data_IF_619477240418
#
_entry.id   IF_619477240418
#
_cell.length_a   1.000
_cell.length_b   1.000
_cell.length_c   1.000
_cell.angle_alpha   90.00
_cell.angle_beta   90.00
_cell.angle_gamma   90.00
#
_symmetry.space_group_name_H-M   'P 1'
#
loop_
_entity.id
_entity.type
_entity.pdbx_description
1 polymer ?
#
# COMPACT_ATOMS: atom_id res chain seq x y z
N UNK A 1 24.10 45.31 10.34
CA UNK A 1 23.07 46.40 10.55
C UNK A 1 22.66 46.27 9.26
N UNK A 2 21.61 45.53 8.97
CA UNK A 2 20.39 45.25 9.53
C UNK A 2 19.95 43.83 9.40
N UNK A 3 19.74 43.15 10.20
CA UNK A 3 19.35 41.40 9.92
C UNK A 3 17.65 41.06 10.79
N UNK A 4 17.00 41.85 10.14
CA UNK A 4 15.42 41.74 10.71
C UNK A 4 14.54 41.17 9.27
N UNK A 5 13.42 40.71 9.28
CA UNK A 5 12.55 40.23 8.84
C UNK A 5 12.04 41.66 7.58
N UNK A 6 12.41 41.34 5.75
CA UNK A 6 12.29 42.34 5.27
C UNK A 6 10.75 42.17 5.28
N UNK A 7 10.06 43.58 5.44
CA UNK A 7 8.23 43.33 5.18
C UNK A 7 8.10 43.79 3.36
N UNK A 8 7.82 43.21 3.07
CA UNK A 8 7.85 43.20 1.27
C UNK A 8 6.34 43.84 1.73
N UNK A 9 6.23 45.08 0.90
CA UNK A 9 5.19 45.75 0.47
C UNK A 9 4.15 44.59 -0.83
N UNK A 10 3.13 44.82 -0.25
CA UNK A 10 2.32 43.52 -0.83
C UNK A 10 1.66 44.24 -2.86
N UNK A 11 2.24 45.09 -2.77
CA UNK A 11 1.52 46.13 -4.05
C UNK A 11 3.25 45.98 -4.91
N UNK A 12 4.29 44.98 -4.46
CA UNK A 12 5.81 44.35 -5.03
C UNK A 12 5.28 42.60 -5.36
N UNK A 13 4.41 42.07 -4.58
CA UNK A 13 4.03 40.62 -5.14
C UNK A 13 4.19 40.28 -6.56
N UNK A 14 4.69 40.34 -7.34
CA UNK A 14 4.73 39.79 -8.78
C UNK A 14 5.68 38.51 -8.52
N UNK A 15 5.40 37.73 -7.85
CA UNK A 15 6.35 36.58 -7.57
C UNK A 15 5.52 35.33 -6.71
N UNK A 16 5.74 34.04 -7.50
CA UNK A 16 5.31 33.02 -6.55
C UNK A 16 5.88 33.04 -5.09
N UNK A 17 4.98 32.50 -4.04
CA UNK A 17 5.20 32.45 -2.36
C UNK A 17 6.18 31.80 -1.98
N UNK A 18 5.46 30.37 -2.26
CA UNK A 18 5.88 28.72 -2.63
C UNK A 18 7.20 28.57 -3.53
N UNK A 19 8.37 27.98 -3.15
CA UNK A 19 8.83 27.51 -3.71
C UNK A 19 9.45 25.71 -3.90
N UNK A 20 9.61 24.79 -5.06
CA UNK A 20 9.73 23.44 -4.84
C UNK A 20 8.49 22.91 -4.21
N UNK A 21 8.76 21.35 -3.24
CA UNK A 21 7.21 21.04 -2.98
C UNK A 21 7.76 21.19 -1.20
N UNK A 22 6.97 21.54 -0.99
CA UNK A 22 6.98 21.72 0.45
C UNK A 22 6.49 20.34 1.41
N UNK A 23 6.99 19.67 2.42
CA UNK A 23 5.72 18.47 3.21
C UNK A 23 5.59 19.67 4.65
N UNK A 24 4.43 19.56 4.80
CA UNK A 24 4.09 19.50 6.61
C UNK A 24 3.21 18.36 7.19
N UNK A 25 3.44 18.31 8.43
CA UNK A 25 2.78 16.71 9.21
C UNK A 25 1.56 18.07 9.72
N UNK A 26 0.10 17.19 10.22
CA UNK A 26 -0.37 17.81 11.03
C UNK A 26 -0.37 17.04 12.17
N UNK A 27 -0.88 18.69 13.02
CA UNK A 27 -0.68 17.54 14.05
C UNK A 27 -1.53 17.57 15.00
N UNK A 28 -2.85 17.33 14.20
CA UNK A 28 -4.03 16.46 15.25
C UNK A 28 -4.29 15.61 15.49
N UNK A 29 -3.18 14.45 15.00
CA UNK A 29 -3.58 12.73 15.84
C UNK A 29 -2.22 12.48 15.47
N UNK A 30 -1.68 12.04 17.08
CA UNK A 30 -0.04 11.44 17.18
C UNK A 30 -0.16 10.18 16.60
N UNK A 31 -1.23 9.26 16.28
CA UNK A 31 -1.09 8.05 15.81
C UNK A 31 -1.39 7.95 14.27
N UNK A 32 -2.33 9.61 13.45
CA UNK A 32 -2.89 9.24 12.42
C UNK A 32 -2.28 10.58 11.65
N UNK A 33 -1.04 10.60 11.11
CA UNK A 33 -0.16 11.93 10.51
C UNK A 33 -0.49 12.28 9.49
N UNK A 34 -1.43 12.97 8.89
CA UNK A 34 -1.48 13.49 7.16
C UNK A 34 -0.41 14.34 6.96
N UNK A 35 -0.33 13.89 6.36
CA UNK A 35 1.03 14.51 5.27
C UNK A 35 0.36 15.74 4.17
N UNK A 36 0.68 16.84 4.15
CA UNK A 36 0.62 17.83 3.61
C UNK A 36 1.31 18.33 2.35
N UNK A 37 1.20 18.78 1.25
CA UNK A 37 2.02 18.86 -0.07
C UNK A 37 1.38 19.75 -0.40
N UNK A 38 2.24 21.24 -0.28
CA UNK A 38 2.15 22.45 -1.01
C UNK A 38 3.50 22.35 -1.93
N UNK A 39 2.91 22.66 -3.31
CA UNK A 39 3.51 22.26 -4.62
C UNK A 39 3.56 23.92 -4.92
N UNK A 40 4.64 24.58 -5.51
CA UNK A 40 4.92 25.56 -6.25
C UNK A 40 3.32 25.79 -7.58
N UNK A 41 3.31 26.89 -7.48
CA UNK A 41 2.26 27.65 -8.76
C UNK A 41 3.08 27.21 -10.33
N UNK A 42 1.74 26.72 -11.07
CA UNK A 42 1.62 26.60 -12.72
C UNK A 42 2.37 27.86 -12.76
N UNK A 43 1.83 29.16 -12.46
CA UNK A 43 2.94 30.64 -13.16
C UNK A 43 4.23 31.19 -12.25
N UNK A 44 4.41 30.35 -11.52
CA UNK A 44 5.26 30.50 -10.43
C UNK A 44 6.68 31.30 -11.15
N UNK A 45 7.02 32.73 -10.88
CA UNK A 45 8.32 33.51 -10.94
C UNK A 45 9.54 33.08 -11.34
N UNK A 46 10.30 33.00 -11.66
CA UNK A 46 11.42 32.63 -12.16
C UNK A 46 12.24 32.18 -10.72
N UNK A 47 12.18 33.06 -9.76
CA UNK A 47 12.69 32.65 -8.77
C UNK A 47 11.32 32.81 -7.30
N UNK A 48 11.16 31.72 -6.86
CA UNK A 48 9.71 31.91 -6.10
C UNK A 48 10.49 32.76 -4.42
N UNK A 49 10.15 33.78 -3.57
CA UNK A 49 10.25 34.58 -2.49
C UNK A 49 11.13 33.44 -1.63
N UNK A 50 10.24 32.36 -0.98
CA UNK A 50 11.05 31.49 -0.36
C UNK A 50 12.40 30.54 -0.32
N UNK A 51 12.75 30.67 -1.94
CA UNK A 51 14.03 30.32 -2.47
C UNK A 51 14.88 31.96 -2.09
N UNK A 52 14.58 33.37 -2.62
CA UNK A 52 15.12 34.39 -2.34
C UNK A 52 15.76 34.58 -0.61
N UNK A 53 14.95 34.09 0.08
CA UNK A 53 14.90 34.29 1.85
C UNK A 53 15.97 33.13 2.20
N UNK A 54 16.11 32.04 1.64
CA UNK A 54 16.65 31.06 2.41
C UNK A 54 18.29 31.29 1.70
N UNK A 55 18.64 31.52 0.79
CA UNK A 55 19.76 31.28 -0.31
C UNK A 55 20.81 32.96 -0.40
N UNK A 56 20.71 34.30 -0.06
CA UNK A 56 21.34 35.35 -0.04
C UNK A 56 21.63 35.76 -1.19
N UNK A 57 22.29 36.44 -1.40
CA UNK A 57 22.52 37.16 -2.65
C UNK A 57 23.88 36.27 -3.92
N UNK A 58 23.26 34.93 -3.73
CA UNK A 58 23.71 34.49 -4.63
C UNK A 58 23.10 34.10 -6.17
N UNK A 59 22.04 34.81 -5.92
CA UNK A 59 20.55 34.63 -7.12
C UNK A 59 20.49 35.82 -8.24
N UNK A 60 21.51 36.81 -7.87
CA UNK A 60 21.66 37.62 -8.75
C UNK A 60 22.65 37.38 -10.42
N UNK A 61 22.80 35.95 -10.17
CA UNK A 61 22.89 34.97 -11.70
C UNK A 61 22.47 34.45 -12.26
N UNK A 62 21.07 34.30 -12.01
CA UNK A 62 20.11 33.46 -12.53
C UNK A 62 19.63 33.59 -13.95
N UNK A 63 20.10 33.44 -15.36
CA UNK A 63 19.71 33.60 -16.72
C UNK A 63 17.98 32.90 -16.52
N UNK A 64 17.98 33.72 -17.76
CA UNK A 64 15.83 33.52 -17.80
C UNK A 64 16.07 32.05 -18.35
N UNK A 65 17.10 31.04 -18.78
CA UNK A 65 16.93 30.29 -19.75
C UNK A 65 17.08 29.18 -18.16
N UNK A 66 17.49 29.71 -17.38
CA UNK A 66 17.57 28.25 -15.81
C UNK A 66 15.75 28.46 -15.48
N UNK A 67 15.55 29.68 -15.42
CA UNK A 67 13.94 29.79 -14.67
C UNK A 67 13.23 28.99 -16.04
N UNK A 68 13.50 29.01 -17.17
CA UNK A 68 12.43 28.35 -18.24
C UNK A 68 12.29 26.83 -18.21
N UNK A 69 13.70 26.61 -17.64
CA UNK A 69 14.13 25.23 -17.68
C UNK A 69 13.33 24.87 -16.31
N UNK A 70 13.24 25.26 -14.92
CA UNK A 70 12.51 25.62 -14.06
C UNK A 70 11.16 25.37 -14.34
N UNK A 71 10.33 25.96 -14.62
CA UNK A 71 8.85 25.96 -15.28
C UNK A 71 8.33 25.16 -15.97
N UNK A 72 9.35 24.76 -16.66
CA UNK A 72 9.75 23.36 -17.46
C UNK A 72 9.16 21.91 -16.61
N UNK A 73 10.37 22.07 -16.01
CA UNK A 73 9.91 20.98 -15.01
C UNK A 73 9.18 20.86 -14.12
N UNK A 74 8.79 22.29 -13.10
CA UNK A 74 7.58 22.30 -12.14
C UNK A 74 6.65 21.87 -13.26
N UNK A 75 6.41 22.06 -14.15
CA UNK A 75 5.06 21.69 -15.27
C UNK A 75 4.97 20.35 -15.54
N UNK A 76 5.77 19.22 -15.62
CA UNK A 76 6.10 17.99 -16.30
C UNK A 76 6.04 17.42 -14.96
N UNK A 77 6.77 17.43 -13.88
CA UNK A 77 6.94 16.66 -13.33
C UNK A 77 6.33 16.84 -11.91
N UNK A 78 5.92 17.78 -11.52
CA UNK A 78 4.85 18.14 -10.38
C UNK A 78 3.22 17.39 -9.97
N UNK A 79 2.40 17.45 -11.27
CA UNK A 79 1.33 17.08 -11.65
C UNK A 79 1.40 15.81 -11.31
N UNK A 80 2.41 14.80 -11.66
CA UNK A 80 2.72 13.51 -11.73
C UNK A 80 3.23 12.80 -10.15
N UNK A 81 4.08 14.11 -9.80
CA UNK A 81 4.52 13.81 -8.36
C UNK A 81 3.26 13.73 -7.41
N UNK A 82 2.67 14.74 -7.65
CA UNK A 82 1.18 14.87 -6.54
C UNK A 82 0.49 13.80 -7.02
N UNK A 83 0.56 12.83 -8.64
CA UNK A 83 -0.75 11.94 -8.23
C UNK A 83 -0.24 10.54 -7.87
N UNK A 84 1.14 10.41 -8.10
CA UNK A 84 2.05 9.29 -7.67
C UNK A 84 1.66 8.82 -6.06
N UNK A 85 2.11 10.10 -5.31
CA UNK A 85 2.05 10.39 -3.85
C UNK A 85 1.46 10.83 -2.94
N UNK A 86 -0.02 11.16 -3.66
CA UNK A 86 -1.27 11.81 -2.64
C UNK A 86 -2.87 10.93 -2.26
N UNK A 87 -3.26 10.64 -1.69
CA UNK A 87 -4.68 9.90 -1.62
C UNK A 87 -5.36 10.97 -2.23
N UNK A 88 -5.04 12.35 -2.20
CA UNK A 88 -6.11 13.16 -2.45
C UNK A 88 -4.99 13.85 -2.76
N UNK A 89 -5.89 14.96 -4.29
CA UNK A 89 -4.99 15.72 -5.08
C UNK A 89 -5.97 16.90 -4.89
N UNK A 90 -5.41 18.07 -4.81
CA UNK A 90 -6.37 19.43 -4.46
C UNK A 90 -6.04 20.66 -5.66
N UNK A 91 -6.74 20.93 -6.76
CA UNK A 91 -7.05 22.05 -7.83
C UNK A 91 -7.27 23.12 -7.56
N UNK A 92 -6.17 24.19 -6.88
CA UNK A 92 -7.03 25.77 -6.53
C UNK A 92 -6.77 26.79 -7.67
N UNK A 93 -7.88 27.12 -7.72
CA UNK A 93 -8.06 27.85 -9.05
C UNK A 93 -8.87 29.43 -8.91
N UNK A 94 -8.82 30.33 -9.30
CA UNK A 94 -9.90 31.87 -9.17
C UNK A 94 -10.88 31.64 -9.82
N UNK A 95 -10.76 31.07 -11.54
CA UNK A 95 -11.73 30.53 -12.80
C UNK A 95 -13.00 30.50 -12.41
N UNK A 96 -13.76 30.92 -12.87
CA UNK A 96 -15.27 30.19 -12.36
C UNK A 96 -15.21 28.33 -12.41
N UNK A 97 -15.62 27.45 -12.18
CA UNK A 97 -16.36 26.64 -12.28
C UNK A 97 -16.86 26.33 -14.23
N UNK A 98 -18.01 27.33 -14.00
CA UNK A 98 -18.72 27.15 -15.73
C UNK A 98 -17.58 27.36 -16.87
N UNK A 99 -16.43 27.77 -16.52
CA UNK A 99 -14.97 28.44 -17.47
C UNK A 99 -14.67 26.99 -18.47
N UNK A 100 -14.75 26.62 -19.51
CA UNK A 100 -13.65 26.06 -19.94
C UNK A 100 -12.20 25.88 -19.81
N UNK A 101 -11.71 27.30 -19.36
CA UNK A 101 -10.45 27.19 -19.10
C UNK A 101 -10.12 26.73 -17.85
N UNK A 102 -10.89 26.72 -16.89
CA UNK A 102 -10.75 25.81 -15.77
C UNK A 102 -10.82 23.90 -15.99
N UNK A 103 -11.71 23.77 -16.88
CA UNK A 103 -11.85 22.58 -17.37
C UNK A 103 -10.78 22.24 -17.99
N UNK A 104 -10.13 23.11 -18.75
CA UNK A 104 -9.28 22.84 -19.49
C UNK A 104 -7.34 22.29 -19.22
N UNK A 105 -7.28 23.29 -17.53
CA UNK A 105 -6.48 23.23 -16.57
C UNK A 105 -6.28 21.83 -15.82
N UNK A 106 -8.13 21.53 -15.83
CA UNK A 106 -7.97 20.28 -14.96
C UNK A 106 -7.67 18.80 -15.82
N UNK A 107 -8.17 19.13 -17.20
CA UNK A 107 -7.58 18.01 -18.32
C UNK A 107 -6.12 18.02 -18.54
N UNK A 108 -5.86 19.26 -18.65
CA UNK A 108 -4.04 19.05 -18.50
C UNK A 108 -2.88 18.76 -17.35
N UNK A 109 -3.90 18.94 -16.37
CA UNK A 109 -3.11 18.25 -15.07
C UNK A 109 -3.48 16.88 -15.15
N UNK A 110 -4.39 16.10 -15.49
CA UNK A 110 -5.17 14.86 -15.22
C UNK A 110 -4.24 13.91 -16.61
N UNK A 111 -3.99 14.65 -17.90
CA UNK A 111 -3.03 14.03 -18.94
C UNK A 111 -1.03 13.99 -18.16
N UNK A 112 -0.71 15.51 -17.85
CA UNK A 112 0.34 15.19 -17.52
C UNK A 112 0.75 14.16 -16.18
N UNK A 113 0.15 13.95 -15.14
CA UNK A 113 0.16 13.34 -13.98
C UNK A 113 -0.04 12.04 -14.17
N UNK A 114 -0.71 11.49 -15.54
CA UNK A 114 -0.84 10.22 -15.36
C UNK A 114 0.20 9.77 -16.84
N UNK A 115 0.53 10.70 -17.53
CA UNK A 115 1.61 10.43 -18.79
C UNK A 115 2.74 9.49 -17.57
N UNK A 116 2.98 8.01 -18.34
CA UNK A 116 4.10 7.35 -18.27
C UNK A 116 3.56 7.11 -16.87
N UNK A 117 2.27 7.00 -16.17
CA UNK A 117 2.61 6.26 -14.96
C UNK A 117 1.41 4.49 -15.03
N UNK A 118 1.90 3.59 -14.95
CA UNK A 118 1.54 2.13 -15.41
C UNK A 118 0.80 1.87 -14.17
N UNK A 119 -0.36 0.87 -14.32
CA UNK A 119 -0.67 0.09 -12.48
C UNK A 119 -0.98 0.46 -11.54
N UNK A 120 -1.95 2.09 -11.52
CA UNK A 120 -1.89 2.59 -9.98
C UNK A 120 -3.04 1.95 -9.28
N UNK A 121 -2.48 1.46 -8.31
CA UNK A 121 -3.64 0.23 -7.39
C UNK A 121 -4.74 0.96 -7.14
N UNK A 122 -4.73 1.93 -6.21
CA UNK A 122 -5.36 3.30 -6.30
C UNK A 122 -5.34 4.86 -6.63
N UNK A 123 -6.25 4.92 -7.50
CA UNK A 123 -6.99 6.69 -8.02
C UNK A 123 -7.19 7.17 -6.75
N UNK A 124 -6.04 8.53 -6.99
CA UNK A 124 -6.39 9.63 -5.58
C UNK A 124 -7.51 10.23 -6.15
N UNK A 125 -8.42 10.84 -5.03
CA UNK A 125 -9.48 12.18 -5.10
C UNK A 125 -9.06 12.92 -5.60
N UNK A 126 -10.18 13.69 -6.41
CA UNK A 126 -9.57 14.62 -7.28
C UNK A 126 -10.76 15.42 -6.41
N UNK A 127 -9.83 17.01 -5.78
CA UNK A 127 -10.64 17.54 -5.41
C UNK A 127 -10.24 19.23 -6.38
N UNK A 128 -11.67 19.86 -6.87
CA UNK A 128 -11.15 20.94 -7.64
C UNK A 128 -11.82 22.34 -6.98
N UNK A 129 -11.35 23.08 -6.66
CA UNK A 129 -11.49 24.74 -5.23
C UNK A 129 -11.73 25.16 -6.59
N UNK A 130 -12.53 25.88 -6.56
CA UNK A 130 -13.06 27.92 -6.81
C UNK A 130 -12.77 28.13 -5.69
N UNK A 131 -11.83 29.15 -5.89
CA UNK A 131 -11.35 29.94 -4.41
C UNK A 131 -12.02 31.33 -4.58
N UNK A 132 -11.84 32.55 -3.86
CA UNK A 132 -13.01 33.63 -3.94
C UNK A 132 -13.97 34.19 -4.70
N UNK A 133 -14.59 32.68 -4.81
CA UNK A 133 -16.26 32.55 -4.88
C UNK A 133 -16.75 33.55 -4.50
N UNK A 134 -17.97 33.84 -5.63
CA UNK A 134 -19.09 34.83 -4.72
C UNK A 134 -19.74 34.03 -3.76
N UNK A 135 -20.81 34.28 -3.42
CA UNK A 135 -21.42 34.14 -1.78
C UNK A 135 -22.72 33.03 -2.27
N UNK A 136 -23.42 34.01 -3.40
CA UNK A 136 -24.36 33.19 -4.06
C UNK A 136 -23.80 31.91 -5.15
N UNK A 137 -22.74 31.50 -5.26
CA UNK A 137 -22.43 30.34 -5.88
C UNK A 137 -21.80 29.31 -4.91
N UNK A 138 -21.54 29.32 -3.57
CA UNK A 138 -21.75 28.29 -2.75
C UNK A 138 -22.61 27.28 -2.40
N UNK A 139 -22.58 26.44 -2.53
CA UNK A 139 -24.04 25.57 -2.36
C UNK A 139 -22.93 24.03 -1.52
N UNK A 140 -23.36 23.26 -1.06
CA UNK A 140 -22.80 22.02 -1.02
C UNK A 140 -21.98 21.27 -1.46
N UNK A 141 -20.90 20.78 -1.39
CA UNK A 141 -20.11 19.86 -2.26
C UNK A 141 -20.41 19.03 -3.44
N UNK A 142 -21.37 18.55 -2.86
CA UNK A 142 -22.32 17.46 -3.84
C UNK A 142 -23.44 18.15 -5.15
N UNK A 143 -23.53 19.49 -4.89
CA UNK A 143 -24.51 20.32 -5.81
C UNK A 143 -23.37 21.01 -6.65
N UNK A 144 -22.97 21.51 -6.09
CA UNK A 144 -21.32 22.14 -6.96
C UNK A 144 -21.18 20.88 -7.53
N UNK A 145 -20.40 19.66 -7.04
CA UNK A 145 -19.88 18.74 -8.32
C UNK A 145 -20.90 18.35 -9.40
N UNK A 146 -22.12 18.25 -9.15
CA UNK A 146 -22.86 17.72 -9.71
C UNK A 146 -23.51 18.84 -11.07
N UNK A 147 -23.59 20.43 -10.66
CA UNK A 147 -23.10 21.23 -11.57
C UNK A 147 -22.23 21.16 -12.50
N UNK A 148 -20.57 21.31 -12.02
CA UNK A 148 -19.56 20.87 -12.85
C UNK A 148 -20.01 20.17 -13.67
N UNK A 149 -20.22 18.81 -13.52
CA UNK A 149 -20.54 17.52 -15.15
C UNK A 149 -21.97 18.07 -15.05
N UNK A 150 -22.59 19.03 -15.08
CA UNK A 150 -24.12 19.25 -16.08
C UNK A 150 -23.42 20.14 -17.07
N UNK A 151 -22.78 20.91 -16.34
CA UNK A 151 -22.46 22.02 -17.27
C UNK A 151 -20.96 21.71 -18.31
N UNK A 152 -20.29 20.90 -18.28
CA UNK A 152 -18.98 20.39 -18.95
C UNK A 152 -19.28 18.54 -19.81
N UNK A 153 -20.28 18.03 -19.38
CA UNK A 153 -20.79 17.13 -19.92
C UNK A 153 -19.87 15.90 -19.60
N UNK A 154 -19.84 15.44 -20.76
CA UNK A 154 -18.90 14.46 -21.04
C UNK A 154 -17.41 14.35 -21.06
N UNK A 155 -16.81 15.99 -21.49
CA UNK A 155 -15.56 16.63 -21.04
C UNK A 155 -15.02 16.33 -19.71
N UNK A 156 -16.00 16.96 -18.81
CA UNK A 156 -15.42 16.48 -17.15
C UNK A 156 -15.22 15.06 -17.06
N UNK A 157 -16.27 13.88 -17.66
CA UNK A 157 -16.67 13.07 -17.54
C UNK A 157 -15.74 12.25 -17.67
N UNK A 158 -14.46 12.74 -19.05
CA UNK A 158 -13.18 11.79 -19.06
C UNK A 158 -11.91 11.80 -17.39
N UNK A 159 -12.14 12.91 -16.74
CA UNK A 159 -11.50 12.96 -16.05
C UNK A 159 -11.66 11.51 -14.67
N UNK A 160 -12.98 11.07 -14.81
CA UNK A 160 -13.37 10.14 -14.07
C UNK A 160 -12.27 8.66 -14.51
N UNK A 161 -11.75 8.76 -15.84
CA UNK A 161 -10.65 8.09 -16.24
C UNK A 161 -9.71 7.90 -15.47
N UNK A 162 -9.19 8.86 -14.43
CA UNK A 162 -7.82 9.45 -13.85
C UNK A 162 -7.72 9.18 -12.34
N UNK A 163 -9.06 9.51 -11.87
CA UNK A 163 -9.50 9.51 -10.56
C UNK A 163 -10.43 8.91 -10.26
N UNK A 164 -9.80 8.27 -8.79
CA UNK A 164 -11.42 7.77 -7.78
C UNK A 164 -12.62 8.08 -7.97
N UNK A 165 -12.36 9.52 -7.35
CA UNK A 165 -13.39 10.30 -7.08
C UNK A 165 -13.19 12.03 -7.60
N UNK A 166 -14.53 12.50 -7.77
CA UNK A 166 -14.27 14.27 -8.33
C UNK A 166 -15.27 14.82 -7.42
N UNK A 167 -14.69 15.91 -6.09
CA UNK A 167 -15.36 16.45 -5.81
C UNK A 167 -15.41 18.23 -6.28
N UNK A 168 -15.68 18.74 -6.07
CA UNK A 168 -16.55 20.26 -6.47
C UNK A 168 -16.60 20.95 -5.14
N UNK A 169 -14.95 22.31 -4.97
CA UNK A 169 -15.91 23.15 -3.61
C UNK A 169 -15.69 24.67 -4.29
N UNK A 170 -16.34 25.44 -4.23
CA UNK A 170 -17.03 26.84 -4.02
C UNK A 170 -16.37 27.46 -2.59
N UNK A 171 -15.62 28.50 -2.84
CA UNK A 171 -14.82 29.09 -1.71
C UNK A 171 -14.88 30.18 -1.60
N UNK A 172 -16.21 31.03 -0.84
CA UNK A 172 -15.97 32.49 -0.45
C UNK A 172 -14.74 33.22 -0.20
N UNK A 173 -14.82 34.44 0.09
CA UNK A 173 -14.03 35.36 0.77
C UNK A 173 -14.35 35.54 2.04
N UNK A 174 -13.80 35.21 3.13
CA UNK A 174 -14.27 35.19 4.56
C UNK A 174 -14.75 36.86 4.66
N UNK A 175 -14.63 37.79 4.25
CA UNK A 175 -15.19 38.59 4.82
C UNK A 175 -16.20 39.67 3.83
N UNK A 176 -16.65 38.52 3.11
CA UNK A 176 -17.86 39.14 1.91
C UNK A 176 -18.98 39.38 2.90
N UNK A 177 -19.82 40.00 3.08
CA UNK A 177 -21.26 39.73 3.16
C UNK A 177 -22.27 40.30 2.39
N UNK A 178 -23.22 39.41 1.60
CA UNK A 178 -24.27 39.63 0.87
C UNK A 178 -25.82 39.75 1.41
N UNK A 179 -26.47 40.57 1.40
CA UNK A 179 -27.82 40.72 1.85
C UNK A 179 -28.77 40.43 0.54
N UNK A 180 -29.84 39.52 0.71
CA UNK A 180 -30.60 39.03 -0.19
C UNK A 180 -31.91 39.86 -0.27
N UNK A 181 -32.50 39.51 -1.37
CA UNK A 181 -33.75 40.23 -1.81
C UNK A 181 -34.80 39.92 -0.53
N UNK A 182 -34.70 38.77 -0.34
CA UNK A 182 -35.75 38.22 1.36
C UNK A 182 -35.28 39.21 2.55
N UNK A 183 -34.17 39.56 1.92
CA UNK A 183 -33.27 40.55 4.04
C UNK A 183 -32.68 39.37 4.49
N UNK A 184 -32.11 38.05 4.33
CA UNK A 184 -31.22 37.56 4.61
C UNK A 184 -30.05 37.96 4.26
N UNK A 185 -29.24 37.56 5.23
CA UNK A 185 -27.68 37.89 5.18
C UNK A 185 -26.74 36.95 5.16
N UNK A 186 -26.28 36.37 3.99
CA UNK A 186 -25.04 35.95 3.69
C UNK A 186 -23.80 36.29 4.24
N UNK A 187 -22.98 35.28 4.74
CA UNK A 187 -21.98 35.47 5.75
C UNK A 187 -20.69 34.76 5.32
N UNK A 188 -19.64 34.99 4.69
CA UNK A 188 -18.64 34.57 3.78
C UNK A 188 -17.82 33.76 4.99
N UNK A 189 -17.80 34.26 6.17
CA UNK A 189 -17.08 33.44 7.19
C UNK A 189 -17.82 32.08 7.83
N UNK A 190 -19.17 32.19 7.92
CA UNK A 190 -19.69 31.26 8.19
C UNK A 190 -20.09 30.03 6.96
N UNK A 191 -20.13 30.36 5.50
CA UNK A 191 -20.10 29.55 4.82
C UNK A 191 -18.79 29.28 4.71
N UNK A 192 -17.58 29.65 4.62
CA UNK A 192 -15.90 28.83 4.66
C UNK A 192 -16.12 28.34 5.77
N UNK A 193 -16.23 28.34 6.61
CA UNK A 193 -16.20 27.44 7.98
C UNK A 193 -17.18 26.12 7.81
N UNK A 194 -17.93 26.50 7.40
CA UNK A 194 -18.50 25.30 6.59
C UNK A 194 -17.99 24.29 5.50
N UNK A 195 -18.04 25.01 4.49
CA UNK A 195 -17.49 24.34 3.56
C UNK A 195 -15.77 23.36 4.12
N UNK A 196 -14.91 24.30 4.78
CA UNK A 196 -13.46 23.78 5.55
C UNK A 196 -13.97 22.40 6.26
N UNK A 197 -15.38 22.56 7.12
CA UNK A 197 -15.59 21.65 7.72
C UNK A 197 -16.11 20.72 6.95
N UNK A 198 -16.69 20.29 5.92
CA UNK A 198 -16.94 19.33 4.49
C UNK A 198 -15.73 18.79 4.41
N UNK A 199 -15.15 19.58 3.69
CA UNK A 199 -13.51 19.30 2.71
C UNK A 199 -12.83 17.88 4.32
N UNK A 200 -12.78 18.80 5.33
CA UNK A 200 -11.97 17.85 6.35
C UNK A 200 -12.87 16.30 6.24
N UNK A 201 -14.09 16.53 6.99
CA UNK A 201 -14.69 15.14 6.97
C UNK A 201 -14.37 14.49 5.22
N UNK A 202 -14.43 14.94 4.29
CA UNK A 202 -13.64 14.37 2.77
C UNK A 202 -12.32 13.49 3.28
N UNK A 203 -11.83 14.33 3.53
CA UNK A 203 -10.60 13.85 4.26
C UNK A 203 -10.51 12.22 5.32
N UNK A 204 -11.06 12.63 6.09
CA UNK A 204 -11.59 11.30 7.38
C UNK A 204 -12.23 10.52 6.38
N UNK A 205 -13.36 10.44 5.35
CA UNK A 205 -13.65 9.52 4.64
C UNK A 205 -12.93 8.27 3.82
N UNK A 206 -12.17 9.19 3.28
CA UNK A 206 -11.22 8.82 2.22
C UNK A 206 -9.62 7.74 2.93
N UNK A 207 -9.49 8.43 4.53
CA UNK A 207 -8.50 7.76 4.92
C UNK A 207 -9.33 6.44 6.22
N UNK A 208 -10.49 6.57 6.14
CA UNK A 208 -11.31 6.00 6.52
C UNK A 208 -11.80 4.18 5.79
N UNK A 209 -12.04 4.78 3.71
CA UNK A 209 -12.12 3.49 3.42
C UNK A 209 -10.49 3.01 2.92
N UNK A 210 -9.59 3.77 2.97
CA UNK A 210 -8.14 3.24 2.76
C UNK A 210 -7.57 2.53 3.37
N UNK A 211 -7.83 2.95 4.90
CA UNK A 211 -7.48 2.53 6.03
C UNK A 211 -6.22 1.45 6.44
N UNK A 212 -6.71 0.31 5.76
CA UNK A 212 -6.11 -1.42 5.62
C UNK A 212 -4.99 -0.84 4.41
N UNK A 213 -4.96 0.23 3.42
CA UNK A 213 -4.14 -0.03 2.57
C UNK A 213 -3.08 1.58 2.44
N UNK A 214 -3.30 2.39 3.71
CA UNK A 214 -2.77 3.50 4.01
C UNK A 214 -0.84 3.35 4.07
N UNK A 215 -0.10 4.37 3.76
CA UNK A 215 1.08 3.77 4.01
C UNK A 215 1.93 4.59 5.53
N UNK A 216 2.56 3.72 5.69
CA UNK A 216 3.47 4.36 6.90
C UNK A 216 4.69 5.91 6.13
N UNK A 217 4.53 6.43 7.01
CA UNK A 217 5.62 7.50 6.51
C UNK A 217 7.14 7.19 6.40
N UNK A 218 7.44 6.27 6.68
CA UNK A 218 8.84 5.20 6.17
C UNK A 218 8.63 4.82 5.11
N UNK A 219 7.20 4.14 4.59
CA UNK A 219 6.89 3.65 3.49
C UNK A 219 6.51 4.40 2.17
N UNK A 220 6.18 5.73 2.89
CA UNK A 220 5.81 6.89 1.54
C UNK A 220 7.12 7.65 1.58
N UNK A 221 8.09 7.43 2.18
CA UNK A 221 9.30 8.26 1.82
C UNK A 221 10.07 7.41 1.39
N UNK A 222 9.92 6.19 1.21
CA UNK A 222 11.01 5.21 0.77
C UNK A 222 10.37 4.74 -0.67
N UNK A 223 8.91 4.89 -0.94
CA UNK A 223 8.38 5.05 -2.04
C UNK A 223 9.14 6.16 -3.25
N UNK A 224 8.78 7.48 -2.23
CA UNK A 224 9.40 9.19 -2.74
C UNK A 224 10.47 9.12 -3.54
N UNK A 225 11.72 8.31 -3.23
CA UNK A 225 13.09 8.20 -3.26
C UNK A 225 12.77 7.38 -4.91
N UNK A 226 11.74 6.39 -4.62
CA UNK A 226 12.34 5.50 -5.90
C UNK A 226 11.28 5.64 -6.97
N UNK A 227 10.03 6.90 -6.45
CA UNK A 227 9.32 7.27 -7.37
C UNK A 227 10.37 8.56 -8.27
N UNK A 228 10.98 9.87 -7.93
CA UNK A 228 12.08 10.18 -7.95
C UNK A 228 12.85 9.63 -9.26
N UNK A 229 13.57 8.62 -8.45
CA UNK A 229 14.65 8.02 -9.38
C UNK A 229 14.56 7.52 -10.79
N UNK A 230 13.14 6.89 -10.89
CA UNK A 230 12.23 6.29 -11.99
C UNK A 230 11.69 7.79 -12.85
N UNK A 231 11.27 8.56 -12.41
CA UNK A 231 10.31 10.01 -13.12
C UNK A 231 11.71 10.47 -13.74
N UNK A 232 13.08 10.49 -12.86
CA UNK A 232 14.32 11.08 -13.32
C UNK A 232 14.54 10.38 -15.03
N UNK A 233 15.28 9.16 -14.35
CA UNK A 233 15.29 8.24 -15.76
C UNK A 233 14.57 8.65 -16.77
N UNK A 234 13.08 8.92 -16.37
CA UNK A 234 12.34 8.75 -18.36
C UNK A 234 11.59 7.80 -17.89
N UNK A 235 12.09 6.61 -17.21
CA UNK A 235 10.93 5.15 -16.84
C UNK A 235 9.72 5.64 -16.70
N UNK A 236 8.93 4.50 -16.92
CA UNK A 236 6.91 4.65 -16.62
C UNK A 236 6.92 4.50 -14.86
N UNK A 237 6.70 4.80 -14.74
CA UNK A 237 6.30 4.54 -12.89
C UNK A 237 5.02 3.51 -12.75
N UNK A 238 5.73 2.33 -11.88
CA UNK A 238 4.82 1.45 -11.53
C UNK A 238 4.65 1.20 -10.09
N UNK A 239 3.50 2.28 -9.35
CA UNK A 239 3.04 1.97 -8.03
C UNK A 239 2.87 0.62 -7.23
N UNK A 240 2.40 -0.13 -7.94
CA UNK A 240 2.02 -1.68 -8.00
C UNK A 240 3.63 -2.26 -7.84
N UNK A 241 4.05 -2.12 -8.72
CA UNK A 241 5.69 -2.63 -8.59
C UNK A 241 6.53 -2.43 -7.08
N UNK A 242 6.38 -0.90 -7.30
CA UNK A 242 7.32 0.06 -6.36
C UNK A 242 6.84 -1.17 -5.07
N UNK A 243 4.98 -1.06 -4.18
CA UNK A 243 4.84 -1.77 -3.44
C UNK A 243 5.45 -3.01 -2.93
N UNK A 244 5.15 -4.14 -4.38
CA UNK A 244 5.38 -4.73 -4.27
C UNK A 244 6.94 -5.23 -3.94
N UNK A 245 7.72 -4.32 -4.32
CA UNK A 245 9.40 -4.39 -3.85
C UNK A 245 9.41 -3.94 -2.06
N UNK A 246 8.46 -3.46 -0.98
CA UNK A 246 8.45 -3.75 -0.04
C UNK A 246 8.08 -4.76 0.55
N UNK A 247 7.39 -5.53 -0.40
CA UNK A 247 6.68 -6.94 0.51
C UNK A 247 7.39 -8.52 -0.37
N UNK A 248 8.35 -7.61 -1.23
CA UNK A 248 9.09 -8.82 -2.00
C UNK A 248 10.28 -9.07 -1.47
N UNK A 249 10.07 -9.96 -0.35
CA UNK A 249 11.19 -10.92 0.45
C UNK A 249 11.53 -12.28 -0.26
N UNK A 250 13.15 -12.41 0.02
CA UNK A 250 13.56 -13.57 -0.67
C UNK A 250 13.38 -14.58 0.14
N UNK A 251 11.95 -15.09 0.07
CA UNK A 251 10.82 -16.05 1.34
C UNK A 251 11.97 -17.75 0.83
N UNK A 252 12.78 -18.32 -0.61
CA UNK A 252 12.75 -19.14 -0.85
C UNK A 252 14.00 -19.05 0.31
N UNK A 253 14.73 -18.33 0.63
CA UNK A 253 15.92 -18.97 1.64
C UNK A 253 15.42 -19.55 2.89
N UNK A 254 14.32 -18.58 3.70
CA UNK A 254 13.73 -19.12 4.39
C UNK A 254 13.07 -20.28 5.04
N UNK A 255 12.93 -20.50 3.33
CA UNK A 255 11.41 -21.28 3.30
C UNK A 255 12.43 -22.98 3.35
N UNK A 256 13.77 -22.71 2.25
CA UNK A 256 14.69 -23.52 2.45
C UNK A 256 15.48 -24.21 3.49
N UNK A 257 15.22 -23.73 4.39
CA UNK A 257 16.30 -23.40 5.61
C UNK A 257 14.90 -24.31 7.08
N UNK A 258 14.13 -23.70 6.76
CA UNK A 258 12.53 -24.03 7.46
C UNK A 258 12.79 -25.85 6.79
N UNK A 259 12.55 -25.95 5.59
CA UNK A 259 12.05 -27.40 4.76
C UNK A 259 13.29 -28.16 5.50
N UNK A 260 15.02 -27.88 5.40
CA UNK A 260 15.78 -28.78 6.11
C UNK A 260 15.87 -29.07 7.59
N UNK A 261 15.13 -27.85 7.95
CA UNK A 261 14.83 -28.42 9.88
C UNK A 261 13.66 -29.18 10.17
N UNK A 262 13.03 -29.26 8.97
CA UNK A 262 12.17 -30.05 9.13
C UNK A 262 12.70 -31.69 8.72
N UNK A 263 12.83 -31.72 7.09
CA UNK A 263 13.72 -33.33 6.99
C UNK A 263 14.90 -33.82 8.37
N UNK A 264 15.78 -32.96 8.63
CA UNK A 264 16.53 -32.94 9.56
C UNK A 264 15.54 -33.80 10.86
N UNK A 265 14.88 -33.28 11.65
CA UNK A 265 13.86 -33.88 12.59
C UNK A 265 12.98 -34.78 12.33
N UNK A 266 12.07 -34.68 10.65
CA UNK A 266 11.38 -35.72 10.56
C UNK A 266 12.15 -37.18 10.62
N UNK A 267 13.37 -37.53 10.03
CA UNK A 267 14.34 -38.27 10.00
C UNK A 267 14.78 -38.88 11.29
N UNK A 268 14.82 -38.58 12.15
CA UNK A 268 15.33 -38.49 13.83
C UNK A 268 14.02 -39.84 13.84
N UNK A 269 13.03 -40.20 13.77
CA UNK A 269 12.29 -41.82 13.78
C UNK A 269 12.32 -42.32 13.27
N UNK A 270 12.06 -43.64 12.77
CA UNK A 270 12.10 -44.65 12.08
C UNK A 270 10.30 -44.95 12.16
N UNK A 271 9.38 -44.35 12.49
CA UNK A 271 7.93 -44.23 12.49
C UNK A 271 7.21 -43.03 12.09
N UNK A 272 7.23 -42.80 11.41
CA UNK A 272 6.83 -41.17 11.04
C UNK A 272 5.20 -40.85 10.67
N UNK A 273 4.10 -41.35 12.29
CA UNK A 273 3.35 -41.04 12.75
C UNK A 273 2.60 -39.71 12.55
N UNK A 274 1.46 -39.33 12.55
CA UNK A 274 0.49 -38.18 11.93
C UNK A 274 1.25 -37.29 13.30
N UNK A 275 1.35 -37.80 14.67
CA UNK A 275 1.19 -37.09 15.72
C UNK A 275 3.18 -36.66 15.51
N UNK A 276 3.74 -37.30 14.72
CA UNK A 276 5.00 -36.94 14.58
C UNK A 276 5.15 -35.77 13.88
N UNK A 277 4.73 -36.12 12.52
CA UNK A 277 4.58 -35.26 11.53
C UNK A 277 4.15 -33.78 11.74
N UNK A 278 3.01 -33.77 12.43
CA UNK A 278 2.52 -32.19 13.42
C UNK A 278 3.69 -31.95 13.99
N UNK A 279 4.13 -32.54 14.99
CA UNK A 279 5.04 -32.14 15.45
C UNK A 279 6.75 -31.27 14.60
N UNK A 280 6.83 -31.83 13.87
CA UNK A 280 7.68 -31.59 12.53
C UNK A 280 7.55 -30.67 11.91
N UNK A 281 6.23 -30.61 11.65
CA UNK A 281 5.47 -29.07 11.07
C UNK A 281 5.53 -28.40 12.07
N UNK A 282 5.23 -28.12 12.75
CA UNK A 282 5.62 -27.10 14.25
C UNK A 282 6.80 -26.45 14.21
N UNK A 283 7.56 -27.06 14.21
CA UNK A 283 9.16 -27.21 15.01
C UNK A 283 9.45 -26.35 13.09
N UNK A 284 9.51 -27.18 12.34
CA UNK A 284 8.94 -26.01 10.87
C UNK A 284 9.25 -24.38 10.67
N UNK A 285 7.56 -24.39 11.31
CA UNK A 285 6.70 -23.12 11.07
C UNK A 285 7.53 -22.15 11.78
N UNK A 286 7.73 -22.86 13.34
CA UNK A 286 9.12 -21.94 14.12
C UNK A 286 9.87 -21.53 13.85
N UNK A 287 11.15 -21.86 13.07
CA UNK A 287 12.12 -21.88 12.28
C UNK A 287 11.76 -20.92 11.37
N UNK A 288 10.71 -20.79 10.56
CA UNK A 288 9.89 -20.02 9.64
C UNK A 288 9.88 -18.73 10.45
N UNK A 289 9.31 -18.77 11.08
CA UNK A 289 8.46 -17.42 11.76
C UNK A 289 10.03 -16.94 12.32
N UNK A 290 11.49 -17.76 12.94
CA UNK A 290 11.93 -17.19 13.35
C UNK A 290 12.91 -16.14 11.87
N UNK A 291 12.80 -16.49 11.23
CA UNK A 291 13.83 -16.21 9.95
C UNK A 291 13.19 -15.35 9.27
N UNK A 292 11.84 -14.92 9.30
CA UNK A 292 10.64 -14.07 8.72
C UNK A 292 11.18 -12.99 9.87
N UNK A 293 11.01 -13.17 11.32
CA UNK A 293 11.21 -11.87 11.91
C UNK A 293 12.96 -11.71 11.89
N UNK A 294 13.72 -12.29 12.24
CA UNK A 294 14.83 -11.77 11.35
C UNK A 294 15.50 -10.84 10.44
N UNK A 295 14.85 -11.58 9.11
CA UNK A 295 14.93 -10.56 8.13
C UNK A 295 14.39 -9.28 7.96
N UNK A 296 12.95 -9.40 8.89
CA UNK A 296 12.41 -8.56 8.69
C UNK A 296 12.36 -7.29 9.33
N UNK A 297 13.22 -7.68 11.09
CA UNK A 297 13.81 -6.79 11.69
C UNK A 297 14.85 -5.80 11.08
N UNK A 298 15.49 -6.09 9.91
CA UNK A 298 16.25 -5.22 9.14
C UNK A 298 15.20 -4.35 8.26
N UNK A 299 14.22 -4.52 8.22
CA UNK A 299 13.51 -3.50 7.39
C UNK A 299 12.44 -3.23 8.34
N UNK A 300 12.27 -3.18 9.69
CA UNK A 300 11.55 -2.32 10.64
C UNK A 300 10.64 -1.58 10.11
N UNK A 301 11.16 -0.74 9.87
CA UNK A 301 10.86 0.89 9.35
C UNK A 301 9.57 0.83 8.20
N UNK A 302 9.68 0.13 7.16
CA UNK A 302 9.04 -0.63 6.35
C UNK A 302 8.15 -1.41 6.81
N UNK A 303 7.79 -1.92 7.64
CA UNK A 303 6.87 -3.38 7.84
C UNK A 303 5.76 -2.84 9.01
N UNK A 304 5.18 -2.92 8.31
CA UNK A 304 3.25 -2.39 8.51
C UNK A 304 2.65 -3.94 9.16
N UNK A 305 1.78 -4.32 10.18
CA UNK A 305 1.25 -5.19 10.50
C UNK A 305 0.68 -5.98 9.40
N UNK A 306 0.23 -5.51 8.60
CA UNK A 306 -0.51 -5.72 7.15
C UNK A 306 0.41 -6.52 6.33
N UNK A 307 1.65 -6.05 6.12
CA UNK A 307 2.95 -6.68 5.37
C UNK A 307 3.33 -7.77 5.78
N UNK A 308 3.44 -7.64 7.58
CA UNK A 308 3.93 -8.87 8.38
C UNK A 308 3.01 -9.78 8.07
N UNK A 309 1.70 -9.87 8.35
CA UNK A 309 0.68 -10.86 7.55
C UNK A 309 0.65 -11.16 6.37
N UNK A 310 0.46 -10.73 5.33
CA UNK A 310 0.73 -11.16 3.65
C UNK A 310 1.96 -11.41 3.70
N UNK A 311 3.62 -11.45 4.41
CA UNK A 311 4.88 -12.30 3.97
C UNK A 311 4.38 -13.42 4.68
N UNK A 312 3.80 -13.71 5.84
CA UNK A 312 4.01 -14.81 6.65
C UNK A 312 2.37 -15.55 6.28
N UNK A 313 1.55 -15.12 5.29
CA UNK A 313 0.77 -16.19 5.00
C UNK A 313 0.62 -16.26 3.74
N UNK A 314 1.79 -15.96 2.59
CA UNK A 314 2.89 -16.45 1.67
C UNK A 314 3.49 -17.73 2.11
N UNK A 315 4.61 -17.08 2.61
CA UNK A 315 5.44 -17.64 2.80
C UNK A 315 4.94 -19.24 3.65
N UNK A 316 4.35 -19.38 4.76
CA UNK A 316 3.40 -20.59 5.08
C UNK A 316 2.67 -20.96 3.91
N UNK A 317 2.34 -20.77 3.42
CA UNK A 317 1.71 -21.29 1.88
C UNK A 317 2.34 -21.97 1.22
N UNK A 318 3.69 -21.45 0.68
CA UNK A 318 4.54 -22.06 0.16
C UNK A 318 4.97 -23.47 1.30
N UNK A 319 5.67 -23.25 1.96
CA UNK A 319 5.97 -24.33 3.04
C UNK A 319 4.80 -25.47 3.35
N UNK A 320 4.02 -25.25 3.42
CA UNK A 320 3.06 -26.45 3.13
C UNK A 320 2.72 -27.27 2.40
N UNK A 321 2.67 -26.29 1.14
CA UNK A 321 2.63 -27.24 -0.61
C UNK A 321 4.04 -28.03 -0.36
N UNK A 322 4.77 -27.79 -0.22
CA UNK A 322 6.44 -28.40 0.13
C UNK A 322 6.01 -29.74 0.83
N UNK A 323 5.62 -29.58 2.35
CA UNK A 323 5.47 -30.70 3.50
C UNK A 323 4.26 -31.51 3.19
N UNK A 324 3.29 -31.40 1.84
CA UNK A 324 2.47 -32.47 1.92
C UNK A 324 2.93 -33.29 1.22
N UNK A 325 3.90 -33.36 0.46
CA UNK A 325 4.52 -34.71 -0.14
C UNK A 325 5.13 -35.33 1.27
N UNK A 326 5.28 -35.02 2.35
CA UNK A 326 5.79 -36.03 3.33
C UNK A 326 4.46 -36.14 4.22
N UNK A 327 3.43 -36.40 4.72
CA UNK A 327 2.24 -36.42 5.04
C UNK A 327 2.11 -38.15 5.16
N UNK A 328 2.20 -38.72 6.28
CA UNK A 328 2.18 -39.93 6.20
C UNK A 328 0.24 -40.71 6.12
N UNK A 329 0.48 -41.84 5.53
CA UNK A 329 -0.48 -42.02 5.29
C UNK A 329 -1.14 -42.50 6.71
N UNK A 330 -2.76 -43.31 7.06
CA UNK A 330 -3.51 -43.42 7.86
C UNK A 330 -4.03 -44.54 8.01
N UNK A 331 -3.79 -45.71 6.48
CA UNK A 331 -4.29 -46.55 6.29
C UNK A 331 -4.28 -47.83 7.34
N UNK A 332 -5.44 -48.42 8.21
CA UNK A 332 -5.06 -48.98 8.56
C UNK A 332 -5.20 -50.64 8.24
N UNK A 333 -4.08 -51.10 9.22
CA UNK A 333 -4.24 -52.30 8.62
C UNK A 333 -5.00 -53.74 8.81
N UNK A 334 -5.21 -54.18 7.89
CA UNK A 334 -6.36 -54.98 7.55
C UNK A 334 -5.35 -56.69 7.18
N UNK A 335 -4.55 -56.71 7.49
CA UNK A 335 -3.98 -58.06 6.57
C UNK A 335 -4.23 -59.24 8.21
N UNK A 336 -3.20 -60.05 7.96
CA UNK A 336 -3.10 -61.03 8.77
C UNK A 336 -2.39 -61.25 9.77
N UNK A 337 -2.60 -61.40 11.23
CA UNK A 337 -1.44 -61.00 12.46
C UNK A 337 -2.05 -60.55 13.51
N UNK A 338 -0.68 -60.09 14.36
CA UNK A 338 -0.93 -59.22 15.44
C UNK A 338 0.18 -58.38 16.09
N UNK A 339 -0.01 -57.07 16.57
CA UNK A 339 0.87 -56.32 17.40
C UNK A 339 1.56 -57.00 18.54
N UNK A 340 2.51 -56.76 18.42
CA UNK A 340 3.60 -56.69 19.74
C UNK A 340 3.01 -55.71 20.31
N UNK A 341 2.17 -56.16 21.71
CA UNK A 341 2.00 -56.07 23.19
C UNK A 341 1.76 -56.48 23.85
N UNK A 342 2.07 -57.02 24.72
CA UNK A 342 1.87 -57.92 25.64
C UNK A 342 0.26 -57.89 26.09
N UNK A 343 -0.80 -59.06 26.06
CA UNK A 343 -1.84 -59.12 27.09
C UNK A 343 -3.28 -58.42 26.35
N UNK A 344 -3.98 -59.20 25.50
CA UNK A 344 -5.29 -59.17 24.95
C UNK A 344 -6.01 -57.69 24.67
N UNK A 345 -5.06 -56.40 23.97
CA UNK A 345 -5.46 -55.22 23.76
C UNK A 345 -4.93 -55.41 22.00
N UNK A 346 -5.32 -55.75 21.24
CA UNK A 346 -5.11 -55.40 19.72
C UNK A 346 -5.02 -54.04 19.59
N UNK A 347 -3.91 -53.37 19.24
CA UNK A 347 -3.75 -52.27 19.14
C UNK A 347 -3.80 -52.17 17.25
N UNK A 348 -4.53 -51.01 17.01
CA UNK A 348 -4.42 -51.13 15.42
C UNK A 348 -2.85 -50.47 15.34
N UNK A 349 -2.94 -51.16 13.73
CA UNK A 349 -1.78 -50.99 13.08
C UNK A 349 -2.01 -50.35 12.16
N UNK A 350 -0.80 -49.04 11.39
CA UNK A 350 -1.48 -48.27 10.38
C UNK A 350 -0.39 -47.91 9.71
N UNK A 351 -0.53 -47.88 8.35
CA UNK A 351 0.45 -47.46 7.11
C UNK A 351 1.06 -46.17 7.90
N UNK A 352 2.36 -45.59 7.86
CA UNK A 352 2.53 -44.31 8.15
C UNK A 352 3.35 -44.01 6.65
N UNK A 353 3.68 -44.43 5.78
CA UNK A 353 4.20 -44.46 4.64
C UNK A 353 3.96 -42.97 3.86
N UNK A 354 4.51 -42.01 3.40
CA UNK A 354 4.81 -40.68 3.23
C UNK A 354 4.10 -40.89 1.57
N UNK A 355 2.82 -39.94 1.19
CA UNK A 355 2.61 -39.75 -0.38
C UNK A 355 3.71 -40.16 -1.32
N UNK A 356 3.13 -40.66 -2.26
CA UNK A 356 4.44 -41.50 -3.32
C UNK A 356 5.15 -41.88 -3.17
N UNK A 357 4.87 -42.93 -1.57
CA UNK A 357 5.90 -44.24 -1.43
C UNK A 357 5.57 -45.52 -0.77
N UNK A 358 3.84 -45.63 -2.44
CA UNK A 358 3.33 -46.61 -1.78
C UNK A 358 2.96 -47.58 -3.22
N UNK A 359 4.23 -47.98 -4.61
CA UNK A 359 4.61 -48.03 -5.54
C UNK A 359 4.83 -49.89 -5.32
N UNK A 360 3.99 -50.38 -4.25
CA UNK A 360 3.80 -51.77 -4.27
C UNK A 360 3.42 -52.24 -2.88
N UNK A 361 2.39 -51.26 -2.20
CA UNK A 361 1.49 -51.50 -1.37
C UNK A 361 2.00 -50.43 0.31
N UNK A 362 0.81 -50.33 1.38
CA UNK A 362 1.01 -50.17 2.32
C UNK A 362 2.39 -50.97 3.41
N UNK A 363 2.73 -49.98 4.14
CA UNK A 363 3.62 -51.13 4.81
C UNK A 363 3.61 -50.82 6.45
N UNK A 364 3.57 -51.59 7.31
CA UNK A 364 2.99 -51.62 8.38
C UNK A 364 4.22 -50.80 9.61
N UNK A 365 3.79 -49.94 10.59
CA UNK A 365 4.43 -48.98 11.06
C UNK A 365 5.08 -49.65 12.13
N UNK A 366 4.82 -50.89 12.72
CA UNK A 366 5.43 -51.86 13.38
C UNK A 366 5.22 -53.11 13.16
N UNK A 367 6.32 -53.70 13.44
CA UNK A 367 6.56 -55.15 13.23
C UNK A 367 5.38 -55.79 13.45
N UNK A 368 4.82 -57.11 12.63
CA UNK A 368 3.32 -57.79 12.87
C UNK A 368 4.28 -59.00 12.93
N UNK A 369 3.26 -59.60 13.87
CA UNK A 369 3.78 -61.11 14.57
C UNK A 369 2.50 -62.59 14.04
N UNK A 370 3.16 -63.34 13.26
CA UNK A 370 2.47 -64.45 12.82
C UNK A 370 1.82 -64.32 11.45
N UNK A 371 2.71 -63.85 10.53
CA UNK A 371 2.30 -63.50 8.89
C UNK A 371 2.10 -64.79 8.30
N UNK A 372 2.89 -65.95 8.72
CA UNK A 372 2.97 -66.99 8.31
C UNK A 372 2.86 -68.15 9.37
N UNK A 373 2.44 -68.94 9.05
CA UNK A 373 2.06 -70.37 10.30
C UNK A 373 3.52 -70.72 11.00
N UNK A 374 4.64 -70.57 10.09
CA UNK A 374 5.90 -71.52 10.85
C UNK A 374 6.52 -70.11 11.64
N UNK A 375 6.61 -68.65 11.25
CA UNK A 375 6.60 -67.73 12.30
C UNK A 375 6.12 -67.41 13.38
N UNK A 376 4.79 -68.06 13.51
CA UNK A 376 3.96 -68.14 14.67
C UNK A 376 4.40 -68.84 15.79
N UNK A 377 5.16 -70.28 15.30
CA UNK A 377 6.26 -71.01 16.17
C UNK A 377 7.20 -70.63 16.88
N UNK A 378 7.88 -69.81 15.85
CA UNK A 378 8.93 -68.94 16.30
C UNK A 378 9.13 -67.69 17.14
N UNK A 379 8.12 -67.59 16.97
CA UNK A 379 7.77 -65.51 17.72
C UNK A 379 8.28 -64.58 16.84
N UNK A 380 8.46 -64.89 15.78
CA UNK A 380 9.49 -63.97 14.59
C UNK A 380 8.19 -62.69 14.36
N UNK A 381 8.91 -61.87 14.69
CA UNK A 381 7.94 -60.77 13.51
C UNK A 381 8.87 -59.61 12.47
N UNK A 382 8.07 -59.37 11.66
CA UNK A 382 8.25 -58.59 10.77
C UNK A 382 7.98 -57.27 9.92
N UNK A 383 7.46 -56.54 9.37
CA UNK A 383 6.95 -55.55 8.93
C UNK A 383 6.17 -56.24 7.51
N UNK A 384 5.40 -56.02 7.17
CA UNK A 384 4.40 -56.76 6.43
C UNK A 384 3.80 -55.42 5.37
N UNK A 385 3.83 -56.37 4.28
CA UNK A 385 3.13 -55.60 2.78
C UNK A 385 1.77 -55.69 2.20
N UNK A 386 0.46 -54.67 2.43
CA UNK A 386 -0.12 -54.90 1.89
C UNK A 386 -1.11 -54.15 0.53
N UNK A 387 -1.99 -54.65 -0.12
CA UNK A 387 -2.15 -53.62 -1.18
C UNK A 387 -3.31 -52.24 -0.57
N UNK A 388 -3.45 -52.40 0.77
CA UNK A 388 -4.55 -51.22 1.04
C UNK A 388 -5.59 -51.62 0.93
#
# INVERSE_FOLDING_TARGET
MVTGPVCIDETEKKGATTGNVNCYFSKSDENNKTLLLDYEGEKGSAFPLLLFARRGWAHLTGSAEKAKQRRQAITDYFPKLAYILSDVVILLGNDDLASTDYLTRCREFALKANDGVNQMPHRPVLVIIQNKCSLAQSAAPDDVTKKFFDIHGQEAATLNLYFSEIKCFCLPHNEQLQRLKNGMILDGTQIFDRQMSDLKQLFDTVRDRNSQRLLTHAQWLYLLQRVLQTVQSGKSVSLHMLLSEIVAHNDDQSISIALDSFLMRYNEESVRSPRWFINCCQFAMNVLAHCLAVTSHSRRELMSERIIHELCEKALKLLFTELDEFQPCEALYTGKGRSSQNGNSERPIFCYQHKGAHDGGHRTCQPVYGLTAWKQFWNISSTDVWPG
#
